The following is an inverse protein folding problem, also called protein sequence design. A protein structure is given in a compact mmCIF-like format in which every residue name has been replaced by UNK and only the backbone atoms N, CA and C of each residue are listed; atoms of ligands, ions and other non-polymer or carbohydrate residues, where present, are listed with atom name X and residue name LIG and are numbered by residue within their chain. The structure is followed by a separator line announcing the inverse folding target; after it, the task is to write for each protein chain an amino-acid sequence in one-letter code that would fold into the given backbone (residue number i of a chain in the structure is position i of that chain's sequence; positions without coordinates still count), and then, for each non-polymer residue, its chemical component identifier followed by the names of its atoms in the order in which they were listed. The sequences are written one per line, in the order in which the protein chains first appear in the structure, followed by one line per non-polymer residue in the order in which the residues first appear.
data_IF_938973035380
#
_entry.id   IF_938973035380
#
_cell.length_a   1.000
_cell.length_b   1.000
_cell.length_c   1.000
_cell.angle_alpha   90.00
_cell.angle_beta   90.00
_cell.angle_gamma   90.00
#
_symmetry.space_group_name_H-M   'P 1'
#
loop_
_entity.id
_entity.type
_entity.pdbx_description
1 polymer ?
#
# COMPACT_ATOMS: atom_id res chain seq x y z
N UNK A 1 -2.11 -24.62 -14.77
CA UNK A 1 -3.55 -24.09 -15.06
C UNK A 1 -3.83 -22.66 -14.69
N UNK A 2 -3.46 -21.74 -15.90
CA UNK A 2 -2.93 -20.26 -15.38
C UNK A 2 -3.92 -19.59 -14.68
N UNK A 3 -3.01 -18.46 -13.50
CA UNK A 3 -3.95 -17.82 -12.64
C UNK A 3 -5.20 -17.21 -13.55
N UNK A 4 -6.02 -17.01 -13.17
CA UNK A 4 -6.93 -15.62 -13.78
C UNK A 4 -6.67 -14.83 -12.92
N UNK A 5 -6.39 -13.32 -13.04
CA UNK A 5 -6.13 -12.25 -11.93
C UNK A 5 -7.41 -11.71 -13.21
N UNK A 6 -8.50 -12.11 -12.72
CA UNK A 6 -9.63 -11.09 -13.30
C UNK A 6 -9.25 -9.45 -13.22
N UNK A 7 -8.47 -8.94 -13.95
CA UNK A 7 -8.42 -6.79 -14.32
C UNK A 7 -10.05 -6.43 -14.44
N UNK A 8 -10.88 -6.28 -12.75
CA UNK A 8 -12.19 -5.47 -13.24
C UNK A 8 -11.50 -3.85 -13.85
N UNK A 9 -11.94 -3.94 -14.97
CA UNK A 9 -11.81 -3.22 -15.62
C UNK A 9 -13.22 -1.78 -15.68
N UNK A 10 -13.92 -1.73 -14.74
CA UNK A 10 -15.12 -1.42 -14.57
C UNK A 10 -16.26 -1.84 -13.35
N UNK A 11 -16.90 -1.27 -12.48
CA UNK A 11 -17.81 -2.07 -11.80
C UNK A 11 -18.72 -1.22 -12.26
N UNK A 12 -20.40 -1.00 -11.71
CA UNK A 12 -21.88 -0.76 -11.72
C UNK A 12 -22.26 0.05 -10.39
N UNK A 13 -21.97 0.96 -10.01
CA UNK A 13 -22.45 1.28 -8.63
C UNK A 13 -24.54 0.82 -8.06
N UNK A 14 -24.98 0.85 -7.36
CA UNK A 14 -25.88 0.38 -6.79
C UNK A 14 -27.03 1.81 -7.40
N UNK A 15 -26.76 2.79 -7.60
CA UNK A 15 -27.31 4.01 -8.20
C UNK A 15 -26.89 4.16 -9.84
N UNK A 16 -26.76 2.79 -10.30
CA UNK A 16 -26.75 2.44 -11.83
C UNK A 16 -25.24 2.96 -12.87
N UNK A 17 -24.62 4.02 -11.69
CA UNK A 17 -23.46 4.37 -12.50
C UNK A 17 -22.60 3.75 -12.71
N UNK A 18 -21.65 3.79 -13.81
CA UNK A 18 -20.36 2.67 -14.22
C UNK A 18 -18.86 3.85 -13.61
N UNK A 19 -18.34 2.85 -12.75
CA UNK A 19 -17.25 3.18 -12.36
C UNK A 19 -16.33 2.43 -12.63
N UNK A 20 -15.34 3.60 -13.65
CA UNK A 20 -13.96 2.33 -14.85
C UNK A 20 -13.11 3.05 -13.67
N UNK A 21 -12.93 4.17 -13.61
CA UNK A 21 -11.80 4.98 -12.78
C UNK A 21 -11.35 3.88 -11.64
N UNK A 22 -10.07 3.69 -11.19
CA UNK A 22 -9.14 3.02 -10.24
C UNK A 22 -9.83 3.17 -8.82
N UNK A 23 -9.88 5.20 -8.80
CA UNK A 23 -10.31 5.61 -7.60
C UNK A 23 -11.78 5.47 -7.12
N UNK A 24 -13.05 5.87 -7.88
CA UNK A 24 -13.75 5.59 -8.03
C UNK A 24 -14.59 4.21 -7.42
N UNK A 25 -13.86 3.35 -8.33
CA UNK A 25 -13.94 1.60 -7.48
C UNK A 25 -13.07 1.73 -6.28
N UNK A 26 -12.36 2.01 -6.01
CA UNK A 26 -11.99 1.66 -4.47
C UNK A 26 -12.71 2.69 -3.49
N UNK A 27 -13.21 3.90 -3.92
CA UNK A 27 -14.47 4.55 -3.00
C UNK A 27 -15.48 3.50 -3.09
N UNK A 28 -16.04 2.81 -3.41
CA UNK A 28 -16.93 2.19 -3.55
C UNK A 28 -16.59 0.85 -2.91
N UNK A 29 -15.71 0.25 -2.65
CA UNK A 29 -15.07 -0.93 -1.92
C UNK A 29 -14.75 -0.57 -0.20
N UNK A 30 -15.10 0.71 -0.06
CA UNK A 30 -14.90 0.93 1.28
C UNK A 30 -15.73 1.92 2.02
N UNK A 31 -16.22 1.91 2.79
CA UNK A 31 -17.04 3.21 3.79
C UNK A 31 -16.36 4.88 3.33
N UNK A 32 -16.65 5.83 3.60
CA UNK A 32 -16.25 7.21 3.66
C UNK A 32 -15.21 7.39 4.30
N UNK A 33 -15.74 6.67 5.61
CA UNK A 33 -14.68 6.60 6.95
C UNK A 33 -14.19 5.54 6.98
N UNK A 34 -14.17 4.74 6.86
CA UNK A 34 -12.48 4.18 5.95
C UNK A 34 -11.86 4.06 5.32
N UNK A 35 -12.34 4.85 3.71
CA UNK A 35 -11.43 5.67 2.90
C UNK A 35 -10.69 6.78 3.40
N UNK A 36 -11.41 7.64 4.46
CA UNK A 36 -10.81 8.20 5.60
C UNK A 36 -9.52 8.50 5.92
N UNK A 37 -9.60 7.50 6.84
CA UNK A 37 -8.56 6.50 7.86
C UNK A 37 -7.26 6.33 6.82
N UNK A 38 -7.57 5.87 5.89
CA UNK A 38 -6.44 5.50 4.71
C UNK A 38 -6.17 7.07 4.25
N UNK A 39 -6.89 8.25 4.18
CA UNK A 39 -6.45 9.55 3.24
C UNK A 39 -5.00 10.23 4.41
N UNK A 40 -5.09 9.50 5.75
CA UNK A 40 -4.15 9.81 6.31
C UNK A 40 -2.81 9.47 6.00
N UNK A 41 -1.83 10.59 6.43
CA UNK A 41 -0.46 10.26 6.54
C UNK A 41 0.06 9.09 6.75
N UNK A 42 1.63 7.64 6.39
CA UNK A 42 1.93 6.89 6.98
C UNK A 42 2.38 7.27 8.23
N UNK A 43 2.06 7.09 9.67
CA UNK A 43 2.76 7.61 11.10
C UNK A 43 4.22 6.42 10.90
N UNK A 44 5.26 7.39 11.58
CA UNK A 44 6.67 6.96 11.74
C UNK A 44 6.41 5.30 12.66
N UNK A 45 5.93 5.10 13.67
CA UNK A 45 5.40 4.02 14.09
C UNK A 45 5.29 2.75 12.97
N UNK A 46 3.54 3.25 12.03
CA UNK A 46 3.58 1.99 10.67
C UNK A 46 4.68 1.67 10.28
N UNK A 47 5.87 2.78 10.02
CA UNK A 47 6.84 2.79 8.89
C UNK A 47 8.10 1.65 9.91
N UNK A 48 7.89 1.46 11.03
CA UNK A 48 8.71 1.00 11.84
C UNK A 48 7.98 -0.46 11.87
N UNK A 49 7.28 -0.44 12.11
CA UNK A 49 6.20 -1.80 12.46
C UNK A 49 6.35 -2.94 10.21
N UNK A 50 5.79 -1.74 9.72
CA UNK A 50 6.33 -2.22 8.65
C UNK A 50 7.46 -3.30 7.92
N UNK A 51 8.65 -2.11 8.66
CA UNK A 51 9.93 -2.39 7.99
C UNK A 51 10.37 -3.51 8.73
N UNK A 52 9.90 -3.32 10.17
CA UNK A 52 10.27 -4.45 11.06
C UNK A 52 9.34 -6.44 10.65
N UNK A 53 8.51 -5.75 9.96
CA UNK A 53 7.84 -6.92 9.67
C UNK A 53 8.08 -7.65 8.22
N UNK A 54 9.10 -7.00 7.48
CA UNK A 54 9.86 -7.79 6.25
C UNK A 54 10.76 -8.57 6.65
N UNK A 55 10.93 -9.67 5.77
CA UNK A 55 11.69 -10.96 5.72
C UNK A 55 12.91 -10.16 5.12
N UNK A 56 14.41 -10.68 5.63
CA UNK A 56 15.61 -10.36 4.99
C UNK A 56 15.95 -11.92 4.34
N UNK A 57 17.23 -10.83 3.68
CA UNK A 57 16.95 -12.31 2.25
C UNK A 57 16.66 -12.00 0.79
N UNK A 58 16.01 -11.07 0.78
CA UNK A 58 15.29 -10.71 -0.87
C UNK A 58 16.00 -10.17 -1.44
N UNK A 59 15.79 -9.91 -2.37
CA UNK A 59 16.39 -8.98 -3.32
C UNK A 59 16.56 -7.41 -3.20
N UNK A 60 17.47 -6.66 -3.40
CA UNK A 60 17.28 -5.28 -3.06
C UNK A 60 16.23 -4.49 -4.43
N UNK A 61 15.88 -3.27 -3.70
CA UNK A 61 14.87 -2.93 -4.42
C UNK A 61 15.49 -1.99 -5.21
N UNK A 62 14.58 -0.60 -5.66
CA UNK A 62 15.46 -0.28 -7.08
C UNK A 62 16.03 0.70 -6.76
N UNK A 63 16.63 0.70 -5.61
CA UNK A 63 17.45 1.81 -4.89
C UNK A 63 18.64 0.78 -4.71
N UNK A 64 18.78 -0.14 -4.76
CA UNK A 64 19.94 -1.45 -4.53
C UNK A 64 20.09 -1.87 -3.51
N UNK A 65 19.84 -1.21 -2.36
CA UNK A 65 19.88 -1.18 -0.96
C UNK A 65 18.95 -2.31 -0.45
N UNK A 66 19.50 -3.43 0.23
CA UNK A 66 18.70 -4.38 1.24
C UNK A 66 17.59 -3.46 2.26
N UNK A 67 16.45 -4.83 2.82
CA UNK A 67 15.93 -4.37 4.04
C UNK A 67 16.99 -4.59 4.65
N UNK A 68 17.74 -5.29 4.92
CA UNK A 68 18.88 -5.47 6.25
C UNK A 68 19.44 -4.32 6.43
N UNK A 69 19.92 -3.23 5.53
CA UNK A 69 20.50 -2.29 5.51
C UNK A 69 19.33 -0.72 5.99
N UNK A 70 17.94 -1.06 5.96
CA UNK A 70 16.58 -0.39 6.43
C UNK A 70 16.87 -0.52 7.66
N UNK A 71 16.82 -1.81 8.24
CA UNK A 71 16.75 -2.50 9.66
C UNK A 71 18.07 -1.81 10.48
N UNK A 72 19.04 -2.09 10.15
CA UNK A 72 20.06 -1.46 10.86
C UNK A 72 20.18 0.28 10.70
N UNK A 73 20.02 1.19 9.82
CA UNK A 73 20.39 2.29 10.13
C UNK A 73 19.09 3.14 10.01
N UNK A 74 17.33 2.25 10.52
CA UNK A 74 16.69 2.92 10.65
C UNK A 74 16.07 4.06 11.80
N UNK A 75 17.04 3.84 13.27
CA UNK A 75 17.35 4.99 14.13
C UNK A 75 17.95 6.34 13.15
N UNK A 76 18.78 6.19 12.10
CA UNK A 76 19.45 7.29 11.88
C UNK A 76 18.26 7.74 10.91
N UNK A 77 17.71 7.39 9.39
CA UNK A 77 16.85 7.87 8.85
C UNK A 77 15.58 8.33 9.57
N UNK A 78 15.03 7.52 10.25
CA UNK A 78 13.69 8.19 10.87
C UNK A 78 14.12 9.46 11.40
N UNK A 79 15.01 10.05 11.81
CA UNK A 79 14.89 11.14 12.00
C UNK A 79 14.36 12.38 10.83
N UNK A 80 14.78 12.16 9.55
CA UNK A 80 14.77 12.61 8.63
C UNK A 80 13.17 13.21 7.85
N UNK A 81 12.44 12.10 8.25
CA UNK A 81 11.59 11.63 7.79
C UNK A 81 9.97 11.99 8.39
#
# INVERSE_FOLDING_TARGET
IDGWTFQIHALRSDVGTLLSEPSDIRKRALSEEANAELSYGLTLEEFEKALRSKECGKAPGVDGLSIDFYKSFWSEMALDL
#
